data_IF_844143306969
#
_entry.id   IF_844143306969
#
_cell.length_a   1.000
_cell.length_b   1.000
_cell.length_c   1.000
_cell.angle_alpha   90.00
_cell.angle_beta   90.00
_cell.angle_gamma   90.00
#
_symmetry.space_group_name_H-M   'P 1'
#
loop_
_entity.id
_entity.type
_entity.pdbx_description
1 polymer ?
#
# COMPACT_ATOMS: atom_id res chain seq x y z
N UNK A 1 5.29 4.77 -16.43
CA UNK A 1 4.56 5.45 -15.25
C UNK A 1 4.86 3.69 -14.35
N UNK A 2 5.36 3.95 -13.17
CA UNK A 2 6.03 2.31 -12.72
C UNK A 2 5.07 2.08 -11.68
N UNK A 3 3.85 3.17 -11.11
CA UNK A 3 2.74 2.82 -10.64
C UNK A 3 1.59 2.68 -10.81
N UNK A 4 0.62 1.98 -10.16
CA UNK A 4 -0.90 2.02 -10.69
C UNK A 4 -1.80 2.10 -9.93
N UNK A 5 -2.89 2.60 -9.85
CA UNK A 5 -3.69 2.54 -8.36
C UNK A 5 -5.53 2.11 -9.18
N UNK A 6 -6.23 1.46 -8.61
CA UNK A 6 -6.78 0.75 -9.25
C UNK A 6 -8.40 0.41 -7.95
N UNK A 7 -9.01 -0.65 -8.72
CA UNK A 7 -9.92 -1.27 -7.63
C UNK A 7 -9.81 -2.47 -7.63
N UNK A 8 -9.45 -3.07 -6.17
CA UNK A 8 -9.45 -4.22 -6.02
C UNK A 8 -10.35 -4.85 -6.35
N UNK A 9 -10.58 -6.29 -7.41
CA UNK A 9 -11.94 -7.21 -7.20
C UNK A 9 -12.60 -7.46 -6.77
N UNK A 10 -12.29 -7.37 -5.53
CA UNK A 10 -12.64 -8.18 -4.08
C UNK A 10 -13.55 -6.51 -2.84
N UNK A 11 -13.94 -5.82 -3.92
CA UNK A 11 -13.85 -4.58 -3.05
C UNK A 11 -12.61 -3.92 -2.42
N UNK A 12 -12.56 -2.45 -2.39
CA UNK A 12 -11.73 -1.42 -1.51
C UNK A 12 -10.70 -1.29 -3.33
N UNK A 13 -9.68 -0.74 -2.48
CA UNK A 13 -8.55 -0.19 -3.10
C UNK A 13 -6.98 -0.93 -3.32
N UNK A 14 -6.48 -1.21 -4.52
CA UNK A 14 -5.28 -1.42 -4.47
C UNK A 14 -4.05 -0.12 -5.56
N UNK A 15 -3.17 -0.93 -4.76
CA UNK A 15 -1.60 -0.33 -5.66
C UNK A 15 -0.98 -1.49 -6.25
N UNK A 16 -0.42 -0.89 -6.94
CA UNK A 16 0.96 -2.47 -7.50
C UNK A 16 1.94 -1.20 -8.30
N UNK A 17 3.17 -2.10 -7.87
CA UNK A 17 4.29 -1.28 -8.43
C UNK A 17 4.64 -2.33 -9.70
N UNK A 18 4.94 -1.66 -10.77
CA UNK A 18 5.33 -2.23 -12.25
C UNK A 18 6.70 -2.78 -12.85
N UNK A 19 7.57 -2.02 -11.55
CA UNK A 19 9.06 -2.24 -11.89
C UNK A 19 9.41 -2.94 -10.48
N UNK A 20 10.46 -4.02 -10.70
CA UNK A 20 11.25 -5.00 -10.53
C UNK A 20 11.84 -4.28 -9.11
N UNK A 21 11.81 -4.90 -7.25
CA UNK A 21 10.63 -5.86 -7.43
C UNK A 21 9.38 -5.47 -7.66
N UNK A 22 8.18 -6.46 -8.17
CA UNK A 22 6.89 -5.98 -8.48
C UNK A 22 6.08 -6.46 -7.42
N UNK A 23 5.41 -5.11 -6.74
CA UNK A 23 4.33 -6.12 -5.69
C UNK A 23 2.82 -5.38 -5.97
N UNK A 24 1.73 -5.89 -5.25
CA UNK A 24 0.33 -5.60 -5.07
C UNK A 24 0.07 -5.33 -4.01
N UNK A 25 -0.74 -4.45 -3.77
CA UNK A 25 -0.85 -4.12 -2.12
C UNK A 25 -2.39 -3.59 -2.12
N UNK A 26 -3.36 -4.07 -1.18
CA UNK A 26 -4.49 -3.55 -0.61
C UNK A 26 -3.98 -2.16 -0.05
N UNK A 27 -5.21 -0.83 0.04
CA UNK A 27 -4.93 -0.19 1.30
C UNK A 27 -5.89 0.44 1.50
N UNK A 28 -6.16 1.11 2.50
CA UNK A 28 -6.98 2.32 3.33
C UNK A 28 -6.73 3.48 3.93
N UNK A 29 -7.19 3.84 4.26
CA UNK A 29 -7.04 4.85 5.34
C UNK A 29 -8.10 4.81 6.52
N UNK A 30 -7.22 5.92 7.57
CA UNK A 30 -7.96 5.77 9.05
C UNK A 30 -8.19 4.15 10.02
N UNK A 31 -8.80 3.94 9.87
CA UNK A 31 -8.90 2.67 11.20
C UNK A 31 -8.38 1.22 10.52
N UNK A 32 -6.85 0.78 10.88
CA UNK A 32 -6.78 -0.15 10.61
C UNK A 32 -7.57 -1.83 10.23
N UNK A 33 -7.78 -1.95 9.11
CA UNK A 33 -8.80 -2.98 8.99
C UNK A 33 -8.48 -4.51 9.30
N UNK A 34 -8.52 -4.48 10.71
CA UNK A 34 -7.83 -5.82 11.25
C UNK A 34 -9.10 -7.10 10.73
N UNK A 35 -10.03 -7.37 10.74
CA UNK A 35 -11.01 -7.98 10.19
C UNK A 35 -10.93 -8.72 8.76
N UNK A 36 -10.25 -7.73 7.89
CA UNK A 36 -9.91 -7.81 6.88
C UNK A 36 -8.78 -9.01 6.37
N UNK A 37 -7.52 -8.40 7.06
CA UNK A 37 -6.33 -8.86 7.45
C UNK A 37 -5.82 -10.23 8.12
N UNK A 38 -5.54 -10.90 6.91
CA UNK A 38 -4.96 -12.56 7.47
C UNK A 38 -4.14 -12.31 8.64
N UNK A 39 -4.29 -13.44 9.53
CA UNK A 39 -3.36 -13.65 10.99
C UNK A 39 -2.20 -13.65 10.59
N UNK A 40 -1.19 -13.19 10.88
CA UNK A 40 0.32 -13.22 10.80
C UNK A 40 1.00 -12.26 9.24
N UNK A 41 -0.41 -12.08 8.50
CA UNK A 41 0.05 -11.26 6.92
C UNK A 41 1.28 -10.09 7.36
N UNK A 42 2.11 -9.72 6.22
CA UNK A 42 2.57 -7.90 6.83
C UNK A 42 1.91 -7.00 6.46
N UNK A 43 1.66 -6.55 7.34
CA UNK A 43 1.58 -4.77 6.66
C UNK A 43 2.16 -3.72 6.76
N UNK A 44 1.91 -2.52 6.40
CA UNK A 44 2.67 -0.93 6.26
C UNK A 44 1.78 -0.31 7.12
N UNK A 45 1.82 0.34 7.79
CA UNK A 45 1.24 1.66 8.25
C UNK A 45 2.41 2.85 8.12
N UNK A 46 1.27 3.79 7.96
CA UNK A 46 2.00 5.57 7.50
C UNK A 46 1.01 6.11 8.36
N UNK A 47 1.58 6.26 9.64
CA UNK A 47 0.76 6.58 10.73
C UNK A 47 -0.19 8.02 10.41
N UNK A 48 0.54 8.95 9.87
CA UNK A 48 -0.11 10.58 9.08
C UNK A 48 0.05 11.62 10.51
N UNK A 49 -0.65 12.49 10.62
CA UNK A 49 -0.97 13.43 11.24
C UNK A 49 -1.75 13.03 12.83
N UNK A 50 -2.51 12.13 12.20
CA UNK A 50 -4.13 11.59 13.30
C UNK A 50 -4.21 10.37 12.82
N UNK A 51 -5.00 9.36 13.43
CA UNK A 51 -5.49 8.11 13.05
C UNK A 51 -6.01 8.11 11.56
N UNK A 52 -6.97 9.09 11.46
CA UNK A 52 -8.04 9.73 10.63
C UNK A 52 -7.01 9.16 9.05
N UNK A 53 -5.99 9.81 9.21
CA UNK A 53 -5.03 10.07 8.02
C UNK A 53 -4.13 9.11 7.67
N UNK A 54 -4.07 8.31 9.06
CA UNK A 54 -3.08 6.90 8.60
C UNK A 54 -3.42 6.10 7.20
N UNK A 55 -2.36 5.79 6.23
CA UNK A 55 -2.40 4.81 5.32
C UNK A 55 -1.77 3.16 5.71
N UNK A 56 -2.86 2.23 5.55
CA UNK A 56 -2.16 0.97 6.01
C UNK A 56 -2.27 0.35 4.47
N UNK A 57 -0.99 -0.31 3.85
CA UNK A 57 -1.29 -1.32 3.25
C UNK A 57 -0.88 -2.64 3.92
N UNK A 58 -1.49 -3.52 3.23
CA UNK A 58 -2.11 -5.27 3.77
C UNK A 58 -2.03 -5.99 2.29
N UNK A 59 -2.36 -7.13 2.49
CA UNK A 59 -1.91 -8.40 1.56
C UNK A 59 -1.12 -7.72 0.44
N UNK A 60 0.14 -7.65 0.95
CA UNK A 60 1.26 -7.53 -0.25
C UNK A 60 1.76 -8.90 -0.83
N UNK A 61 1.87 -8.89 -1.94
CA UNK A 61 2.16 -9.88 -2.78
C UNK A 61 3.41 -9.58 -3.71
N UNK A 62 4.47 -10.07 -3.74
CA UNK A 62 5.75 -9.50 -4.13
C UNK A 62 6.21 -10.86 -5.27
N UNK A 63 6.63 -10.40 -6.55
CA UNK A 63 7.51 -11.06 -7.56
C UNK A 63 8.43 -12.14 -7.06
N UNK A 64 9.47 -11.07 -6.29
CA UNK A 64 10.28 -11.37 -5.28
C UNK A 64 10.42 -10.12 -4.46
N UNK A 65 11.04 -10.99 -3.25
CA UNK A 65 11.34 -10.65 -2.06
C UNK A 65 12.56 -9.49 -2.05
N UNK A 66 12.23 -7.87 -1.87
CA UNK A 66 13.20 -6.46 -1.90
C UNK A 66 14.28 -7.16 -0.52
N UNK A 67 15.02 -6.80 -0.63
CA UNK A 67 16.33 -6.54 0.21
C UNK A 67 15.12 -5.49 1.67
N UNK A 68 16.08 -5.11 2.66
CA UNK A 68 14.86 -4.19 3.71
C UNK A 68 14.73 -2.94 3.13
N UNK A 69 15.88 -2.14 2.78
CA UNK A 69 15.87 -1.09 2.73
C UNK A 69 15.17 -0.66 1.44
N UNK A 70 15.49 -1.54 0.62
CA UNK A 70 14.23 -1.15 -0.58
C UNK A 70 12.85 -1.71 -0.69
N UNK A 71 12.60 -2.52 0.65
CA UNK A 71 11.19 -2.95 0.81
C UNK A 71 10.51 -0.93 1.84
N UNK A 72 11.80 -0.90 2.20
CA UNK A 72 11.00 0.46 3.24
C UNK A 72 10.92 1.54 2.26
N UNK A 73 12.15 2.03 1.23
CA UNK A 73 11.54 3.21 0.06
C UNK A 73 10.45 2.48 -0.47
N UNK A 74 10.50 1.20 -0.82
CA UNK A 74 9.24 1.33 -2.11
C UNK A 74 7.61 1.79 -1.30
N UNK A 75 7.43 1.19 0.34
CA UNK A 75 6.46 1.66 1.06
C UNK A 75 6.08 2.85 1.26
N UNK A 76 7.64 3.87 1.18
CA UNK A 76 7.64 5.07 1.25
C UNK A 76 6.71 5.68 0.00
N UNK A 77 7.20 5.13 -0.74
CA UNK A 77 7.00 5.79 -2.15
C UNK A 77 5.40 5.08 -2.39
N UNK A 78 4.97 4.10 -2.22
CA UNK A 78 3.40 3.50 -1.90
C UNK A 78 2.81 4.74 -1.51
N UNK A 79 2.78 5.27 -0.52
CA UNK A 79 2.26 6.19 0.65
C UNK A 79 2.02 7.39 0.11
N UNK A 80 3.07 7.76 -0.76
CA UNK A 80 3.42 9.38 -1.71
C UNK A 80 2.24 9.45 -2.66
N UNK A 81 2.08 7.54 -3.63
CA UNK A 81 1.22 7.84 -4.27
C UNK A 81 0.20 7.62 -4.40
N UNK A 82 -0.47 6.90 -3.34
CA UNK A 82 -1.66 6.91 -2.50
C UNK A 82 -1.98 8.56 -2.24
N UNK A 83 -0.89 9.27 -1.31
CA UNK A 83 -1.69 10.85 -1.01
C UNK A 83 -2.15 10.91 -2.46
N UNK A 84 -1.02 11.38 -3.47
CA UNK A 84 -1.29 11.82 -4.57
C UNK A 84 -2.75 11.48 -5.45
N UNK A 85 -3.07 10.30 -5.54
CA UNK A 85 -4.03 9.53 -5.57
C UNK A 85 -5.55 10.27 -5.12
N UNK A 86 -5.45 10.11 -4.12
CA UNK A 86 -6.43 10.88 -2.60
C UNK A 86 -6.94 12.66 -3.13
N UNK A 87 -5.59 13.20 -3.26
CA UNK A 87 -5.81 15.03 -3.39
C UNK A 87 -6.16 15.08 -5.38
N UNK A 88 -6.29 13.90 -6.13
CA UNK A 88 -6.17 14.04 -7.49
C UNK A 88 -5.67 14.49 -8.24
N UNK A 89 -4.08 14.22 -7.87
CA UNK A 89 -3.23 14.31 -8.84
C UNK A 89 -2.03 13.30 -9.27
N UNK A 90 -2.94 12.63 -9.36
CA UNK A 90 -2.03 11.40 -10.14
C UNK A 90 -2.03 11.02 -11.61
#
# INVERSE_FOLDING_TARGET
MSWRIEDHPDGGLQITHLASPRFTARWTTGAFPIDQVREGAFFWTDEGGAPEDSIHLYDLAWDQWPEQQKMHALMEEAVIMIERHIIGMA
#
